data_IF_237894481216
#
_entry.id   IF_237894481216
#
_cell.length_a   1.000
_cell.length_b   1.000
_cell.length_c   1.000
_cell.angle_alpha   90.00
_cell.angle_beta   90.00
_cell.angle_gamma   90.00
#
_symmetry.space_group_name_H-M   'P 1'
#
loop_
_entity.id
_entity.type
_entity.pdbx_description
1 polymer ?
#
# COMPACT_ATOMS: atom_id res chain seq x y z
N UNK A 1 -16.99 -6.55 -15.34
CA UNK A 1 -16.97 -5.31 -14.81
C UNK A 1 -15.99 -5.52 -13.76
N UNK A 2 -14.58 -5.15 -14.36
CA UNK A 2 -13.32 -4.86 -12.78
C UNK A 2 -14.34 -4.20 -11.62
N UNK A 3 -13.87 -4.32 -10.60
CA UNK A 3 -14.56 -3.27 -9.50
C UNK A 3 -13.28 -2.75 -8.60
N UNK A 4 -13.72 -1.51 -8.82
CA UNK A 4 -12.88 -0.86 -7.96
C UNK A 4 -12.07 -1.24 -6.67
N UNK A 5 -10.91 -0.90 -6.08
CA UNK A 5 -10.61 -0.79 -4.87
C UNK A 5 -11.32 -0.12 -4.52
N UNK A 6 -12.13 -0.59 -2.73
CA UNK A 6 -12.80 -0.07 -2.08
C UNK A 6 -12.29 -0.03 -0.60
N UNK A 7 -12.09 1.17 0.03
CA UNK A 7 -12.11 0.45 1.46
C UNK A 7 -13.47 0.27 2.24
N UNK A 8 -13.26 -0.59 2.89
CA UNK A 8 -15.10 -0.80 3.27
C UNK A 8 -14.56 -1.24 5.23
N UNK A 9 -15.63 -1.06 6.39
CA UNK A 9 -15.56 -1.57 7.59
C UNK A 9 -15.53 -3.28 7.18
N UNK A 10 -14.47 -3.91 8.25
CA UNK A 10 -14.62 -4.80 8.66
C UNK A 10 -16.03 -5.73 8.75
N UNK A 11 -17.15 -4.92 9.56
CA UNK A 11 -18.53 -5.49 9.83
C UNK A 11 -19.16 -5.79 8.43
N UNK A 12 -18.74 -5.05 7.21
CA UNK A 12 -19.09 -4.89 6.14
C UNK A 12 -18.77 -5.87 5.04
N UNK A 13 -17.74 -6.86 5.53
CA UNK A 13 -17.11 -7.51 4.85
C UNK A 13 -17.48 -9.15 5.57
N UNK A 14 -18.04 -9.93 4.30
CA UNK A 14 -18.68 -11.68 4.80
C UNK A 14 -17.31 -12.62 5.20
N UNK A 15 -16.79 -12.51 6.26
CA UNK A 15 -15.94 -13.51 6.68
C UNK A 15 -15.97 -15.24 6.37
N UNK A 16 -17.41 -15.35 5.64
CA UNK A 16 -17.49 -16.58 5.36
C UNK A 16 -17.04 -16.81 4.01
N UNK A 17 -16.37 -15.71 3.03
CA UNK A 17 -16.55 -15.79 1.79
C UNK A 17 -15.28 -17.18 1.96
N UNK A 18 -14.85 -17.99 0.93
CA UNK A 18 -14.25 -18.94 0.67
C UNK A 18 -12.55 -18.25 0.45
N UNK A 19 -12.80 -17.28 0.19
CA UNK A 19 -11.37 -16.40 0.44
C UNK A 19 -10.61 -15.83 1.65
N UNK A 20 -11.09 -16.08 2.34
CA UNK A 20 -10.72 -15.99 4.12
C UNK A 20 -10.07 -17.78 4.48
N UNK A 21 -10.38 -18.74 3.44
CA UNK A 21 -10.07 -19.38 4.19
C UNK A 21 -8.24 -20.28 4.25
N UNK A 22 -7.82 -20.03 3.10
CA UNK A 22 -6.74 -19.98 3.65
C UNK A 22 -5.62 -19.51 4.60
N UNK A 23 -6.24 -18.27 5.29
CA UNK A 23 -6.17 -17.32 6.39
C UNK A 23 -6.50 -17.99 7.18
N UNK A 24 -7.09 -18.56 7.44
CA UNK A 24 -7.96 -19.25 8.85
C UNK A 24 -6.89 -20.54 8.73
N UNK A 25 -6.72 -20.96 7.77
CA UNK A 25 -6.12 -22.33 7.94
C UNK A 25 -4.47 -21.66 8.61
N UNK A 26 -4.10 -20.68 8.08
CA UNK A 26 -2.74 -20.49 8.02
C UNK A 26 -2.52 -19.44 10.09
N UNK A 27 -3.21 -18.73 10.38
CA UNK A 27 -3.14 -18.32 10.96
C UNK A 27 -4.52 -18.75 12.20
N UNK A 28 -4.30 -19.64 13.20
CA UNK A 28 -5.26 -20.05 14.37
C UNK A 28 -5.82 -18.88 15.09
N UNK A 29 -6.92 -18.61 15.23
CA UNK A 29 -7.77 -16.96 15.77
C UNK A 29 -7.79 -16.20 14.96
N UNK A 30 -7.94 -16.35 13.45
CA UNK A 30 -7.91 -15.23 12.93
C UNK A 30 -9.02 -14.75 12.82
N UNK A 31 -10.68 -15.49 12.94
CA UNK A 31 -11.83 -15.15 13.30
C UNK A 31 -11.80 -14.05 14.31
N UNK A 32 -11.75 -14.60 15.31
CA UNK A 32 -12.02 -13.67 16.37
C UNK A 32 -10.98 -12.31 16.41
N UNK A 33 -9.68 -12.62 15.90
CA UNK A 33 -9.07 -11.22 15.21
C UNK A 33 -10.15 -10.42 14.14
N UNK A 34 -10.34 -10.87 13.35
CA UNK A 34 -11.33 -10.35 12.42
C UNK A 34 -12.26 -9.79 13.26
N UNK A 35 -13.42 -10.23 13.69
CA UNK A 35 -14.58 -9.68 14.85
C UNK A 35 -14.16 -8.52 15.61
N UNK A 36 -12.55 -8.94 16.14
CA UNK A 36 -12.18 -7.49 17.23
C UNK A 36 -12.12 -6.29 16.08
N UNK A 37 -11.75 -6.74 15.25
CA UNK A 37 -11.57 -5.52 14.44
C UNK A 37 -12.79 -5.02 13.38
N UNK A 38 -13.98 -5.68 13.23
CA UNK A 38 -15.53 -5.07 13.12
C UNK A 38 -15.87 -4.72 14.41
N UNK A 39 -15.60 -4.82 15.34
CA UNK A 39 -16.28 -4.47 16.20
C UNK A 39 -15.25 -2.94 16.93
N UNK A 40 -13.89 -2.77 16.93
CA UNK A 40 -13.03 -1.56 16.12
C UNK A 40 -13.40 -0.56 16.07
N UNK A 41 -14.34 -0.83 14.75
CA UNK A 41 -14.96 -0.47 13.39
C UNK A 41 -13.65 -0.23 12.35
N UNK A 42 -12.85 -0.68 12.31
CA UNK A 42 -11.47 -0.55 11.74
C UNK A 42 -12.07 -0.85 9.65
N UNK A 43 -11.00 -0.51 9.08
CA UNK A 43 -11.70 -0.69 7.51
C UNK A 43 -10.38 -1.12 7.33
N UNK A 44 -10.86 -2.00 5.97
CA UNK A 44 -9.60 -2.84 4.93
C UNK A 44 -9.82 -2.35 3.57
N UNK A 45 -8.97 -2.51 2.72
CA UNK A 45 -8.86 -2.41 1.14
C UNK A 45 -9.38 -3.48 0.61
N UNK A 46 -10.32 -3.88 -0.32
CA UNK A 46 -10.73 -4.45 -0.65
C UNK A 46 -11.37 -4.34 -2.20
N UNK A 47 -11.16 -5.68 -3.03
CA UNK A 47 -11.25 -5.54 -4.35
C UNK A 47 -12.32 -6.73 -4.59
N UNK A 48 -13.82 -6.52 -5.30
CA UNK A 48 -14.81 -7.97 -5.95
C UNK A 48 -14.71 -7.74 -7.08
N UNK A 49 -15.15 -9.15 -8.14
CA UNK A 49 -15.51 -9.23 -9.04
C UNK A 49 -16.34 -10.37 -9.24
N UNK A 50 -17.27 -9.82 -9.71
CA UNK A 50 -18.72 -10.65 -9.59
C UNK A 50 -19.01 -11.23 -8.77
N UNK A 51 -19.42 -10.36 -7.20
CA UNK A 51 -19.17 -10.50 -6.35
C UNK A 51 -18.34 -11.20 -5.81
N UNK A 52 -17.57 -11.77 -5.29
CA UNK A 52 -16.10 -12.81 -5.51
C UNK A 52 -15.38 -12.04 -4.74
N UNK A 53 -14.75 -11.89 -3.60
CA UNK A 53 -13.46 -11.25 -2.72
C UNK A 53 -12.29 -11.51 -3.60
N UNK A 54 -11.49 -10.66 -4.29
CA UNK A 54 -10.71 -10.88 -5.48
C UNK A 54 -9.01 -10.62 -4.09
N UNK A 55 -9.33 -9.62 -3.46
CA UNK A 55 -7.86 -8.96 -2.34
C UNK A 55 -8.56 -8.27 -1.26
N UNK A 56 -7.74 -8.89 -0.52
CA UNK A 56 -7.94 -7.53 0.85
C UNK A 56 -6.67 -6.91 1.50
N UNK A 57 -6.80 -6.36 1.89
CA UNK A 57 -5.65 -5.55 2.58
C UNK A 57 -5.71 -5.23 3.89
N UNK A 58 -5.72 -5.22 5.14
CA UNK A 58 -5.47 -4.46 6.09
C UNK A 58 -4.01 -3.62 6.73
N UNK A 59 -4.21 -2.50 6.84
CA UNK A 59 -3.10 -1.48 7.21
C UNK A 59 -3.20 -1.12 8.44
N UNK A 60 -2.15 -1.30 9.26
CA UNK A 60 -1.88 -0.99 10.80
C UNK A 60 -0.86 0.34 11.22
N UNK A 61 -1.57 1.73 11.83
CA UNK A 61 -0.06 2.52 12.27
C UNK A 61 0.47 1.82 13.37
N UNK A 62 1.52 1.49 13.29
CA UNK A 62 2.31 1.30 14.70
C UNK A 62 3.41 2.57 14.71
N UNK A 63 3.16 3.69 14.84
CA UNK A 63 3.97 4.68 14.86
C UNK A 63 4.87 4.27 16.53
N UNK A 64 5.86 4.94 17.03
CA UNK A 64 6.11 4.89 18.38
C UNK A 64 5.86 3.83 18.89
N UNK A 65 5.59 2.43 18.41
CA UNK A 65 5.83 1.22 18.63
C UNK A 65 7.02 0.55 19.23
N UNK A 66 7.92 -0.22 19.78
CA UNK A 66 9.15 -1.14 19.54
C UNK A 66 8.42 -2.21 19.09
N UNK A 67 8.67 -2.94 18.40
CA UNK A 67 8.54 -4.72 17.80
C UNK A 67 9.34 -4.98 18.91
N UNK A 68 9.07 -5.58 20.10
CA UNK A 68 9.43 -6.56 20.36
C UNK A 68 9.61 -7.88 20.55
N UNK A 69 8.62 -8.30 19.12
CA UNK A 69 8.12 -9.77 19.33
C UNK A 69 8.75 -9.90 17.89
N UNK A 70 9.83 -9.34 17.37
CA UNK A 70 10.34 -9.70 16.36
C UNK A 70 12.06 -9.87 16.60
N UNK A 71 12.73 -10.58 15.70
CA UNK A 71 13.81 -11.18 15.92
C UNK A 71 15.01 -10.63 14.52
N UNK A 72 15.89 -9.59 14.66
CA UNK A 72 16.43 -8.98 15.75
C UNK A 72 15.35 -7.71 16.18
N UNK A 73 15.08 -7.16 17.31
CA UNK A 73 14.29 -6.08 17.71
C UNK A 73 14.49 -4.68 16.98
N UNK A 74 13.31 -4.43 16.82
CA UNK A 74 13.15 -2.80 15.99
C UNK A 74 13.17 -1.26 16.98
N UNK A 75 13.57 -0.82 16.93
CA UNK A 75 13.11 0.52 17.66
C UNK A 75 12.29 1.21 17.21
N UNK A 76 11.30 2.04 18.26
CA UNK A 76 10.47 2.78 17.74
C UNK A 76 10.47 3.31 16.67
N UNK A 77 9.83 3.61 15.64
CA UNK A 77 9.86 5.03 14.60
C UNK A 77 8.47 4.99 14.05
N UNK A 78 8.37 6.14 13.04
CA UNK A 78 6.77 5.81 12.19
C UNK A 78 6.50 4.89 11.18
N UNK A 79 6.25 4.27 11.70
CA UNK A 79 6.16 2.62 10.93
C UNK A 79 4.20 2.11 10.60
N UNK A 80 4.49 2.17 9.66
CA UNK A 80 3.22 1.14 8.59
C UNK A 80 3.24 -0.70 8.76
N UNK A 81 2.45 -1.27 9.57
CA UNK A 81 2.07 -2.38 8.97
C UNK A 81 1.33 -2.71 8.50
N UNK A 82 1.69 -4.02 7.40
CA UNK A 82 0.59 -4.43 6.46
C UNK A 82 0.05 -6.13 7.25
N UNK A 83 -1.00 -5.42 8.24
CA UNK A 83 -1.30 -6.17 9.17
C UNK A 83 -1.77 -7.87 8.53
N UNK A 84 -2.64 -7.34 7.07
CA UNK A 84 -2.96 -8.61 6.51
C UNK A 84 -3.31 -8.12 4.83
N UNK A 85 -2.37 -9.47 3.83
CA UNK A 85 -2.43 -8.94 2.84
C UNK A 85 -2.93 -10.21 1.85
N UNK A 86 -4.11 -10.50 1.14
CA UNK A 86 -3.76 -11.30 0.64
C UNK A 86 -4.53 -11.25 -1.05
N UNK A 87 -4.38 -11.69 -1.92
CA UNK A 87 -5.00 -11.57 -3.37
C UNK A 87 -4.88 -12.85 -3.82
N UNK A 88 -6.40 -13.35 -4.26
CA UNK A 88 -6.88 -14.82 -4.96
C UNK A 88 -6.33 -14.60 -6.69
N UNK A 89 -6.68 -13.51 -7.32
CA UNK A 89 -6.73 -13.11 -8.51
C UNK A 89 -5.49 -13.07 -9.45
N UNK A 90 -5.21 -13.98 -10.22
CA UNK A 90 -3.67 -14.80 -10.52
C UNK A 90 -3.44 -14.04 -12.19
N UNK A 91 -2.23 -14.21 -12.69
CA UNK A 91 -1.92 -12.66 -13.66
C UNK A 91 -2.86 -11.99 -13.89
N UNK A 92 -3.10 -10.84 -12.63
CA UNK A 92 -3.34 -9.68 -12.97
C UNK A 92 -1.94 -8.73 -12.21
N UNK A 93 -2.71 -7.40 -12.16
CA UNK A 93 -1.91 -6.39 -12.22
C UNK A 93 -2.46 -6.10 -10.32
N UNK A 94 -3.53 -6.98 -9.94
CA UNK A 94 -4.46 -6.31 -8.73
C UNK A 94 -3.17 -6.16 -7.59
N UNK A 95 -1.64 -6.94 -7.62
CA UNK A 95 -1.09 -6.75 -6.46
C UNK A 95 -0.41 -5.59 -6.19
N UNK A 96 0.19 -5.22 -7.68
CA UNK A 96 0.74 -4.02 -8.27
C UNK A 96 -0.08 -2.81 -7.53
N UNK A 97 -1.52 -3.38 -7.58
CA UNK A 97 -2.50 -1.28 -7.35
C UNK A 97 -2.74 -1.82 -6.03
N UNK A 98 -2.63 -3.04 -5.06
CA UNK A 98 -2.65 -3.32 -3.68
C UNK A 98 -1.07 -2.38 -2.97
N UNK A 99 -0.27 -2.86 -3.85
CA UNK A 99 1.08 -2.45 -2.97
C UNK A 99 1.24 -0.58 -3.29
N UNK A 100 0.40 -0.19 -4.23
CA UNK A 100 0.11 1.18 -4.52
C UNK A 100 -0.36 1.71 -3.30
N UNK A 101 -2.40 0.74 -2.75
CA UNK A 101 -2.54 1.38 -1.38
C UNK A 101 -1.61 1.52 -0.16
N UNK A 102 -0.96 0.49 -0.22
CA UNK A 102 0.64 0.13 0.68
C UNK A 102 1.46 1.60 1.32
N UNK A 103 2.05 2.12 -0.12
CA UNK A 103 2.85 3.12 -0.42
C UNK A 103 1.79 4.27 -0.39
N UNK A 104 0.22 4.41 -0.85
CA UNK A 104 -0.36 5.18 -0.47
C UNK A 104 -0.65 5.80 1.24
N UNK A 105 -0.59 4.60 2.12
CA UNK A 105 -0.78 4.72 3.67
C UNK A 105 0.66 4.87 4.32
N UNK A 106 1.25 4.57 3.88
CA UNK A 106 3.14 5.00 4.06
C UNK A 106 3.24 6.53 4.38
N UNK A 107 2.82 6.87 2.80
CA UNK A 107 2.95 8.55 2.64
C UNK A 107 2.05 9.53 3.32
N UNK A 108 0.73 8.69 3.37
CA UNK A 108 -0.37 9.37 4.41
C UNK A 108 -0.28 9.99 5.59
N UNK A 109 0.95 8.87 6.94
CA UNK A 109 1.17 9.11 7.86
C UNK A 109 2.60 9.54 7.96
N UNK A 110 3.44 9.71 7.05
CA UNK A 110 4.85 9.63 6.82
C UNK A 110 5.49 8.49 7.30
N UNK A 111 5.26 7.43 7.30
CA UNK A 111 6.07 6.64 7.70
C UNK A 111 7.37 6.50 7.73
N UNK A 112 8.69 6.19 8.40
CA UNK A 112 9.93 5.63 7.71
C UNK A 112 10.32 4.64 7.32
N UNK A 113 9.32 3.76 7.98
CA UNK A 113 9.08 2.35 7.01
C UNK A 113 8.01 1.49 7.00
N UNK A 114 7.60 0.51 6.18
CA UNK A 114 6.82 0.05 5.96
C UNK A 114 7.15 -1.63 6.28
N UNK A 115 6.65 -2.40 6.92
CA UNK A 115 7.12 -3.60 6.89
C UNK A 115 5.65 -4.59 7.43
N UNK A 116 6.25 -5.86 6.80
CA UNK A 116 4.90 -7.09 6.59
C UNK A 116 5.64 -8.60 7.38
N UNK A 117 4.48 -9.37 8.02
CA UNK A 117 5.15 -10.55 8.25
C UNK A 117 4.63 -11.29 7.18
N UNK A 118 5.23 -12.50 6.78
CA UNK A 118 4.69 -13.53 5.80
C UNK A 118 5.48 -14.69 6.05
N UNK A 119 4.85 -15.88 5.89
CA UNK A 119 5.58 -17.50 5.99
C UNK A 119 6.51 -17.13 4.25
N UNK A 120 6.87 -18.05 4.46
CA UNK A 120 8.14 -18.01 3.72
C UNK A 120 7.46 -19.27 2.42
N UNK A 121 6.52 -19.91 2.84
CA UNK A 121 5.68 -20.63 1.45
C UNK A 121 5.10 -19.60 0.57
N UNK A 122 4.54 -18.49 0.84
CA UNK A 122 3.91 -17.59 0.43
C UNK A 122 5.33 -16.97 -0.59
N UNK A 123 5.52 -17.48 -1.71
CA UNK A 123 6.70 -16.96 -2.47
C UNK A 123 6.25 -15.86 -3.20
N UNK A 124 5.30 -15.98 -3.62
CA UNK A 124 4.71 -15.03 -4.98
C UNK A 124 4.43 -13.71 -4.15
N UNK A 125 4.03 -13.70 -3.20
CA UNK A 125 4.09 -12.12 -2.07
C UNK A 125 5.32 -11.76 -1.99
N UNK A 126 6.21 -12.80 -1.82
CA UNK A 126 7.77 -12.39 -0.94
C UNK A 126 8.32 -11.67 -2.45
N UNK A 127 8.18 -12.46 -3.60
CA UNK A 127 8.78 -11.76 -5.09
C UNK A 127 8.40 -10.69 -5.33
N UNK A 128 7.10 -10.59 -5.00
CA UNK A 128 6.33 -9.04 -5.32
C UNK A 128 6.81 -7.63 -4.82
N UNK A 129 6.93 -8.20 -3.14
CA UNK A 129 7.44 -7.24 -1.87
C UNK A 129 8.81 -6.86 -2.09
N UNK A 130 9.95 -8.17 -2.53
CA UNK A 130 11.53 -7.83 -3.01
C UNK A 130 11.25 -7.01 -4.37
N UNK A 131 10.10 -6.97 -5.23
CA UNK A 131 10.50 -6.44 -6.49
C UNK A 131 10.21 -4.71 -6.23
N UNK A 132 9.78 -4.68 -5.10
CA UNK A 132 8.78 -3.27 -4.65
C UNK A 132 10.08 -2.74 -3.48
N UNK A 133 11.09 -3.53 -3.28
CA UNK A 133 12.23 -2.93 -2.49
C UNK A 133 11.97 -3.28 -1.48
N UNK A 134 11.37 -3.76 -0.85
CA UNK A 134 11.14 -4.89 0.42
C UNK A 134 12.42 -5.57 0.82
N UNK A 135 12.89 -5.74 1.98
CA UNK A 135 14.17 -6.81 2.22
C UNK A 135 13.83 -7.08 3.64
N UNK A 136 14.44 -8.69 3.35
CA UNK A 136 13.94 -9.51 4.74
C UNK A 136 14.88 -9.32 5.79
N UNK A 137 14.28 -8.50 6.98
CA UNK A 137 15.13 -8.28 8.24
C UNK A 137 15.13 -8.90 9.25
N UNK A 138 14.05 -9.55 9.28
CA UNK A 138 14.06 -10.73 10.88
C UNK A 138 13.53 -11.54 10.43
N UNK A 139 12.75 -12.13 11.86
CA UNK A 139 11.39 -13.06 11.98
C UNK A 139 10.90 -12.73 12.94
N UNK A 140 9.36 -13.06 12.85
CA UNK A 140 8.07 -13.06 13.97
C UNK A 140 7.85 -14.76 14.41
N UNK A 141 8.59 -15.32 15.19
CA UNK A 141 8.09 -16.42 15.25
C UNK A 141 8.63 -17.28 13.73
N UNK A 142 7.47 -17.72 13.24
CA UNK A 142 7.56 -18.61 11.94
C UNK A 142 7.21 -18.08 10.59
N UNK A 143 7.51 -16.45 10.86
CA UNK A 143 6.92 -15.59 9.68
C UNK A 143 8.59 -14.95 9.30
N UNK A 144 8.63 -14.46 8.57
CA UNK A 144 9.92 -13.46 7.82
C UNK A 144 9.52 -12.61 7.98
N UNK A 145 9.78 -11.19 8.26
CA UNK A 145 10.17 -9.79 8.37
C UNK A 145 10.75 -9.11 7.06
N UNK A 146 9.39 -8.99 6.38
CA UNK A 146 10.18 -7.78 5.64
C UNK A 146 10.03 -6.51 5.53
N UNK A 147 10.89 -5.87 5.32
CA UNK A 147 10.96 -4.31 5.49
C UNK A 147 11.21 -3.20 4.38
N UNK A 148 10.10 -2.32 3.89
CA UNK A 148 10.42 -1.17 3.25
C UNK A 148 10.95 0.19 3.86
N UNK A 149 12.03 0.36 3.85
CA UNK A 149 13.16 2.15 4.33
C UNK A 149 12.08 2.95 3.25
N UNK A 150 11.52 4.25 3.95
CA UNK A 150 10.71 4.96 2.87
C UNK A 150 11.60 6.23 2.40
N UNK A 151 13.05 6.14 3.02
CA UNK A 151 13.62 7.89 3.06
C UNK A 151 14.93 7.08 2.57
N UNK A 152 15.16 5.87 2.01
CA UNK A 152 16.79 5.69 1.55
C UNK A 152 16.43 5.55 -0.04
N UNK A 153 17.04 5.28 -0.73
CA UNK A 153 16.94 5.19 -2.09
C UNK A 153 17.98 4.24 -2.45
N UNK A 154 17.85 3.40 -3.54
CA UNK A 154 18.72 2.07 -3.94
C UNK A 154 18.80 2.52 -5.34
N UNK A 155 18.70 3.54 -5.84
CA UNK A 155 18.76 3.75 -7.22
C UNK A 155 17.98 2.67 -8.54
N UNK A 156 16.72 2.18 -7.56
CA UNK A 156 16.61 1.10 -8.69
C UNK A 156 14.76 1.77 -9.22
N UNK A 157 14.23 2.11 -9.82
CA UNK A 157 12.71 3.13 -10.45
C UNK A 157 11.95 2.16 -9.47
N UNK A 158 11.64 0.66 -9.59
CA UNK A 158 11.09 -0.09 -9.09
C UNK A 158 10.55 -0.30 -7.35
N UNK A 159 11.97 -0.56 -6.92
CA UNK A 159 12.08 -0.49 -5.82
C UNK A 159 12.40 0.74 -4.65
N UNK A 160 12.65 1.59 -5.70
CA UNK A 160 12.33 3.31 -5.00
C UNK A 160 11.00 3.96 -4.73
N UNK A 161 10.07 2.86 -6.08
CA UNK A 161 8.66 3.01 -5.57
C UNK A 161 8.29 3.82 -4.47
N UNK A 162 7.30 5.04 -4.04
CA UNK A 162 7.02 5.89 -4.85
C UNK A 162 7.65 6.73 -4.84
N UNK A 163 8.95 6.75 -4.36
CA UNK A 163 9.95 7.89 -4.49
C UNK A 163 11.10 7.85 -5.59
N UNK A 164 11.44 8.62 -6.24
CA UNK A 164 12.60 8.52 -6.41
C UNK A 164 13.51 9.96 -6.64
N UNK A 165 14.68 9.75 -6.44
CA UNK A 165 15.41 11.22 -6.74
C UNK A 165 16.35 11.15 -7.77
N UNK A 166 16.37 11.55 -8.98
CA UNK A 166 17.14 11.34 -10.24
C UNK A 166 18.76 12.51 -9.97
N UNK A 167 19.52 11.94 -9.85
CA UNK A 167 20.60 12.70 -9.73
C UNK A 167 20.98 13.94 -10.38
N UNK A 168 20.89 14.88 -9.51
CA UNK A 168 21.83 16.57 -10.14
C UNK A 168 20.20 17.67 -10.46
N UNK A 169 19.88 16.99 -10.54
CA UNK A 169 18.37 17.51 -10.56
C UNK A 169 17.18 16.87 -10.18
N UNK A 170 16.63 17.76 -8.80
CA UNK A 170 15.60 17.36 -7.42
C UNK A 170 14.34 17.06 -9.04
N UNK A 171 14.02 15.77 -8.61
CA UNK A 171 12.75 14.98 -10.27
C UNK A 171 12.66 14.02 -9.34
N UNK A 172 10.92 14.68 -8.65
CA UNK A 172 10.07 13.60 -8.05
C UNK A 172 9.08 12.56 -8.64
N UNK A 173 9.21 11.57 -8.53
CA UNK A 173 8.18 10.94 -9.45
C UNK A 173 6.84 10.58 -8.00
N UNK A 174 6.07 11.63 -8.34
CA UNK A 174 4.85 11.21 -7.35
C UNK A 174 4.05 10.38 -8.15
N UNK A 175 3.59 9.22 -7.23
CA UNK A 175 2.48 8.82 -7.66
C UNK A 175 0.90 9.72 -7.25
N UNK A 176 0.38 9.44 -8.61
CA UNK A 176 -1.14 10.16 -8.78
C UNK A 176 -1.97 10.06 -7.48
N UNK A 177 -2.42 10.56 -6.66
CA UNK A 177 -3.26 9.56 -5.72
C UNK A 177 -3.98 11.41 -5.87
N UNK A 178 -5.23 11.95 -5.69
CA UNK A 178 -6.12 13.50 -5.93
C UNK A 178 -5.90 14.07 -5.34
N UNK A 179 -5.81 13.48 -3.76
CA UNK A 179 -5.52 14.22 -2.96
C UNK A 179 -4.38 15.41 -2.09
N UNK A 180 -3.73 13.97 -2.56
CA UNK A 180 -1.86 15.03 -2.60
C UNK A 180 -1.58 15.92 -3.89
N UNK A 181 -1.95 15.36 -4.41
CA UNK A 181 -1.86 16.30 -5.79
C UNK A 181 -2.70 17.75 -5.66
N UNK A 182 -3.97 17.26 -5.31
CA UNK A 182 -4.66 18.96 -4.79
C UNK A 182 -4.13 19.87 -3.86
N UNK A 183 -3.75 18.80 -2.59
CA UNK A 183 -2.53 19.51 -1.52
C UNK A 183 -1.32 20.22 -2.41
N UNK A 184 -0.45 19.40 -3.47
CA UNK A 184 1.24 20.02 -3.63
C UNK A 184 0.63 21.26 -5.18
N UNK A 185 -0.20 20.82 -6.18
CA UNK A 185 -0.84 22.04 -6.54
C UNK A 185 -2.03 22.25 -6.66
N UNK A 186 -2.49 23.33 -5.71
CA UNK A 186 -3.49 23.86 -5.97
C UNK A 186 -4.09 24.54 -6.29
N UNK A 187 -3.61 24.75 -7.48
CA UNK A 187 -4.11 25.80 -8.69
C UNK A 187 -3.99 25.12 -10.32
N UNK A 188 -3.96 23.71 -9.86
CA UNK A 188 -3.44 22.97 -11.34
C UNK A 188 -4.57 23.00 -12.02
N UNK A 189 -4.68 23.80 -13.53
CA UNK A 189 -5.92 23.34 -14.57
C UNK A 189 -6.60 21.99 -14.28
N UNK A 190 -5.76 20.64 -14.05
CA UNK A 190 -6.06 19.58 -14.07
C UNK A 190 -7.33 19.19 -12.84
N UNK A 191 -7.42 20.44 -11.92
CA UNK A 191 -8.53 20.34 -11.04
C UNK A 191 -9.84 20.60 -11.70
N UNK A 192 -11.08 19.76 -11.18
CA UNK A 192 -12.21 19.60 -11.33
C UNK A 192 -13.14 21.29 -10.95
N UNK A 193 -13.61 22.14 -11.43
CA UNK A 193 -14.02 23.36 -10.94
C UNK A 193 -15.10 22.86 -9.79
N UNK A 194 -15.99 22.00 -10.06
CA UNK A 194 -17.22 21.79 -9.35
C UNK A 194 -16.39 21.46 -8.11
N UNK A 195 -16.14 20.44 -7.70
CA UNK A 195 -15.67 19.50 -6.82
C UNK A 195 -14.24 19.83 -6.04
N UNK A 196 -13.63 20.57 -6.62
CA UNK A 196 -12.12 20.81 -6.12
C UNK A 196 -11.11 19.10 -6.31
N UNK A 197 -11.92 18.52 -7.06
CA UNK A 197 -11.20 17.17 -7.22
C UNK A 197 -10.75 16.97 -8.95
N UNK A 198 -9.79 16.08 -9.37
CA UNK A 198 -9.14 15.52 -10.49
C UNK A 198 -10.00 14.67 -10.79
N UNK A 199 -11.09 15.26 -12.04
CA UNK A 199 -11.35 14.61 -12.97
C UNK A 199 -10.82 13.69 -14.35
N UNK A 200 -9.27 14.14 -14.31
CA UNK A 200 -8.41 13.21 -15.70
C UNK A 200 -8.01 12.10 -14.88
N UNK A 201 -8.36 11.87 -13.40
CA UNK A 201 -8.56 10.39 -13.16
C UNK A 201 -9.34 9.32 -13.08
N UNK A 202 -10.62 9.77 -13.77
CA UNK A 202 -11.96 9.28 -14.46
C UNK A 202 -11.92 8.99 -15.84
N UNK A 203 -11.15 10.02 -16.60
CA UNK A 203 -10.90 9.53 -17.77
C UNK A 203 -9.60 8.59 -18.34
N UNK A 204 -8.63 8.94 -17.48
CA UNK A 204 -7.23 7.94 -17.33
C UNK A 204 -7.50 6.62 -16.78
N UNK A 205 -7.88 5.78 -17.54
CA UNK A 205 -8.33 4.57 -16.79
C UNK A 205 -7.09 4.29 -15.92
N UNK A 206 -7.49 4.82 -14.54
CA UNK A 206 -6.90 4.70 -13.14
C UNK A 206 -7.05 3.20 -12.66
N UNK A 207 -7.67 2.78 -12.88
CA UNK A 207 -7.70 1.04 -13.30
C UNK A 207 -6.72 0.05 -13.21
N UNK A 208 -6.15 0.98 -15.00
CA UNK A 208 -5.42 0.28 -16.07
C UNK A 208 -3.76 0.66 -15.88
N UNK A 209 -3.59 1.37 -15.18
CA UNK A 209 -2.20 2.08 -15.11
C UNK A 209 -1.81 2.38 -13.97
N UNK A 210 -0.60 1.72 -12.96
CA UNK A 210 -0.29 1.83 -12.06
C UNK A 210 0.67 3.00 -12.18
N UNK A 211 1.27 3.33 -13.40
CA UNK A 211 2.47 3.94 -14.35
C UNK A 211 2.40 5.47 -14.42
N UNK A 212 1.06 6.19 -13.93
CA UNK A 212 0.60 7.64 -14.60
C UNK A 212 1.36 8.36 -13.54
N UNK A 213 2.92 8.48 -13.69
CA UNK A 213 4.13 9.10 -12.75
C UNK A 213 3.90 10.61 -13.32
N UNK A 214 3.75 11.31 -12.33
CA UNK A 214 3.69 13.18 -13.03
C UNK A 214 5.62 13.35 -12.41
N UNK A 215 6.76 13.52 -13.45
CA UNK A 215 7.80 14.24 -13.15
C UNK A 215 7.69 15.52 -12.77
N UNK A 216 7.84 16.03 -11.48
CA UNK A 216 7.91 17.15 -10.94
C UNK A 216 9.34 17.68 -11.13
N UNK A 217 9.54 18.72 -11.76
CA UNK A 217 11.09 19.41 -11.70
C UNK A 217 10.70 20.56 -10.94
N UNK A 218 11.73 20.24 -9.57
CA UNK A 218 11.79 21.47 -8.47
C UNK A 218 13.11 22.14 -9.01
N UNK A 219 12.64 23.29 -9.98
CA UNK A 219 13.57 24.77 -10.07
C UNK A 219 13.36 25.89 -9.22
N UNK A 220 14.11 26.29 -8.06
CA UNK A 220 14.10 27.78 -7.67
C UNK A 220 12.85 27.76 -6.63
N UNK A 221 12.77 26.33 -6.38
CA UNK A 221 11.89 26.59 -5.04
C UNK A 221 10.17 26.73 -5.93
N UNK A 222 10.02 26.15 -6.65
CA UNK A 222 8.77 26.09 -7.39
C UNK A 222 8.89 24.48 -8.53
N UNK A 223 7.30 24.13 -8.12
CA UNK A 223 7.42 22.53 -8.16
C UNK A 223 6.64 23.26 -10.16
N UNK A 224 7.23 22.25 -10.57
CA UNK A 224 6.93 22.32 -12.11
C UNK A 224 6.33 21.03 -12.64
N UNK A 225 5.40 20.78 -13.27
CA UNK A 225 4.69 19.35 -13.66
C UNK A 225 5.44 19.05 -15.34
N UNK A 226 6.52 17.91 -15.94
CA UNK A 226 6.87 17.78 -17.36
C UNK A 226 5.93 17.05 -17.76
#
# INVERSE_FOLDING_TARGET
MNETISLRKFADIDLNDPFFDSLKEDYPGFEEWFDRKAKDERKAYVQYTDNKLQAFLFLKDESEEELTDVTPNRPACKRLKVGTFKIDAHNTRLGERFIKKIMDGAIYIGADEVYVTVFAKHGGLIRMLERYGFNMEGTKGEENVYVKNMKSLSGDQIKDYPLLTTKGKRKFVLSIYPEYHTRMFPDSILKNEENQKYELIKDVSYTNSIHKIYLCSMTGGKATLI
#
